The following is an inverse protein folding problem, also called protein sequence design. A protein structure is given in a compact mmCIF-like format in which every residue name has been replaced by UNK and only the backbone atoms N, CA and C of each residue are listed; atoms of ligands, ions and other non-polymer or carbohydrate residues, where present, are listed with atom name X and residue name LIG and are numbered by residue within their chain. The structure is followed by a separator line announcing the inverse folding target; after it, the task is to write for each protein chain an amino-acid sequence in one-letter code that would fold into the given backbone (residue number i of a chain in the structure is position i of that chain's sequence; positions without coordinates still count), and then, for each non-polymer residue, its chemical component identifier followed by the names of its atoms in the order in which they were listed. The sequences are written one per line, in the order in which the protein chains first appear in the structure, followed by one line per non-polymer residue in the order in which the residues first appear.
data_IF_846776719088
#
_entry.id   IF_846776719088
#
_cell.length_a   1.000
_cell.length_b   1.000
_cell.length_c   1.000
_cell.angle_alpha   90.00
_cell.angle_beta   90.00
_cell.angle_gamma   90.00
#
_symmetry.space_group_name_H-M   'P 1'
#
loop_
_entity.id
_entity.type
_entity.pdbx_description
1 polymer ?
#
# COMPACT_ATOMS: atom_id res chain seq x y z
N UNK A 1 -4.30 12.18 -5.79
CA UNK A 1 -3.65 12.53 -4.36
C UNK A 1 -2.32 13.15 -4.06
N UNK A 2 -2.17 14.52 -3.21
CA UNK A 2 -0.86 15.24 -3.13
C UNK A 2 -0.14 14.69 -2.33
N UNK A 3 1.35 14.55 -2.58
CA UNK A 3 2.57 14.29 -1.60
C UNK A 3 2.43 14.96 -0.65
N UNK A 4 2.12 15.86 0.19
CA UNK A 4 1.94 16.24 1.49
C UNK A 4 0.91 16.12 1.65
N UNK A 5 -0.12 15.17 1.74
CA UNK A 5 -1.29 14.37 2.29
C UNK A 5 -0.50 13.07 2.83
N UNK A 6 0.47 12.58 2.04
CA UNK A 6 1.27 11.44 2.76
C UNK A 6 1.98 11.54 3.61
N UNK A 7 2.70 12.70 3.62
CA UNK A 7 3.44 13.58 5.01
C UNK A 7 3.07 12.91 6.04
N UNK A 8 1.32 13.21 6.67
CA UNK A 8 0.76 12.98 7.13
C UNK A 8 -0.23 12.09 7.60
N UNK A 9 0.33 10.71 7.17
CA UNK A 9 -0.56 9.49 6.88
C UNK A 9 0.43 8.72 7.81
N UNK A 10 0.15 8.02 8.76
CA UNK A 10 0.90 6.67 9.61
C UNK A 10 0.53 5.43 9.35
N UNK A 11 0.78 4.63 9.61
CA UNK A 11 0.26 2.99 9.64
C UNK A 11 -0.76 2.59 10.70
N UNK A 12 -1.99 2.33 10.74
CA UNK A 12 -2.84 2.45 11.68
C UNK A 12 -2.82 1.40 12.64
N UNK A 13 -1.97 0.70 12.59
CA UNK A 13 -1.30 -0.35 13.45
C UNK A 13 -0.59 0.11 14.63
N UNK A 14 0.51 0.18 13.90
CA UNK A 14 1.82 0.67 14.93
C UNK A 14 2.08 1.76 15.21
N UNK A 15 1.47 3.18 14.19
CA UNK A 15 1.64 4.10 13.65
C UNK A 15 2.89 5.23 13.37
N UNK A 16 3.34 4.10 13.03
CA UNK A 16 4.80 4.70 12.24
C UNK A 16 4.66 5.05 11.24
N UNK A 17 5.63 5.79 10.29
CA UNK A 17 5.90 6.31 9.13
C UNK A 17 5.85 5.37 7.83
N UNK A 18 4.83 5.01 6.75
CA UNK A 18 4.98 4.03 5.95
C UNK A 18 5.84 5.14 4.94
N UNK A 19 6.30 4.28 4.80
CA UNK A 19 7.32 4.40 2.84
C UNK A 19 6.39 4.40 2.06
N UNK A 20 6.42 5.29 0.76
CA UNK A 20 5.75 5.24 -0.65
C UNK A 20 6.58 5.35 -1.77
N UNK A 21 6.03 4.12 -2.41
CA UNK A 21 6.72 4.11 -3.94
C UNK A 21 5.56 4.05 -4.62
N UNK A 22 5.83 5.27 -5.58
CA UNK A 22 4.53 5.66 -6.82
C UNK A 22 5.16 4.87 -7.89
N UNK A 23 3.81 4.46 -8.46
CA UNK A 23 3.64 3.77 -9.71
C UNK A 23 3.47 4.53 -10.76
N UNK A 24 2.01 5.59 -10.29
CA UNK A 24 1.74 6.77 -11.44
C UNK A 24 0.91 8.05 -11.00
N UNK A 25 1.34 8.51 -11.57
CA UNK A 25 0.93 9.97 -11.22
C UNK A 25 -0.05 10.30 -12.89
N UNK A 26 -0.72 11.82 -12.22
CA UNK A 26 -1.62 12.42 -12.94
C UNK A 26 -0.76 13.75 -13.72
N UNK A 27 -0.83 14.37 -14.57
CA UNK A 27 -0.62 15.29 -15.45
C UNK A 27 -0.14 16.52 -14.47
N UNK A 28 -1.12 17.00 -13.81
CA UNK A 28 -0.97 17.90 -12.19
C UNK A 28 -0.45 17.79 -11.52
N UNK A 29 0.38 16.25 -11.45
CA UNK A 29 1.35 16.27 -10.67
C UNK A 29 0.96 15.50 -9.17
N UNK A 30 -0.85 15.15 -9.32
CA UNK A 30 -1.46 13.62 -8.27
C UNK A 30 -1.03 12.73 -8.22
N UNK A 31 -0.60 11.76 -7.51
CA UNK A 31 -0.06 10.35 -7.08
C UNK A 31 -1.62 9.71 -7.26
N UNK A 32 -1.57 8.84 -8.33
CA UNK A 32 -2.42 7.64 -8.76
C UNK A 32 -2.99 6.57 -8.47
N UNK A 33 -1.30 5.81 -8.35
CA UNK A 33 -0.78 4.61 -7.92
C UNK A 33 -0.04 4.38 -7.32
N UNK A 34 0.52 4.12 -6.51
CA UNK A 34 0.98 3.60 -5.46
C UNK A 34 0.68 2.28 -4.00
N UNK A 35 2.31 2.13 -3.53
CA UNK A 35 2.10 1.44 -2.53
C UNK A 35 2.62 2.29 -1.50
N UNK A 36 2.19 1.89 -0.22
CA UNK A 36 2.38 2.93 1.35
C UNK A 36 3.35 1.44 1.93
N UNK A 37 3.83 1.09 2.18
CA UNK A 37 4.64 -0.09 3.14
C UNK A 37 5.33 0.42 4.72
N UNK A 38 4.47 -0.01 6.08
CA UNK A 38 5.19 0.23 7.20
C UNK A 38 6.79 -0.55 7.55
N UNK A 39 7.61 -0.06 7.49
CA UNK A 39 8.68 -0.10 7.74
C UNK A 39 8.84 -1.37 9.46
N UNK A 40 8.30 -1.11 10.16
CA UNK A 40 8.21 -1.45 11.69
C UNK A 40 7.02 -2.92 11.39
N UNK A 41 5.83 -2.94 10.71
CA UNK A 41 5.19 -3.94 10.75
C UNK A 41 5.24 -5.05 9.48
N UNK A 42 5.57 -4.13 8.48
CA UNK A 42 5.77 -4.71 7.22
C UNK A 42 4.28 -4.91 6.63
N UNK A 43 3.36 -4.31 6.87
CA UNK A 43 2.08 -4.13 6.09
C UNK A 43 1.99 -3.01 5.23
N UNK A 44 0.89 -3.04 4.20
CA UNK A 44 1.30 -2.75 2.87
C UNK A 44 -0.17 -1.93 2.92
N UNK A 45 0.06 -0.78 2.49
CA UNK A 45 -1.89 -0.01 1.52
C UNK A 45 -1.35 0.59 0.24
N UNK A 46 -2.08 -0.40 -0.50
CA UNK A 46 -2.17 0.14 -1.51
C UNK A 46 -3.22 1.23 -1.77
N UNK A 47 -1.94 2.57 -2.90
CA UNK A 47 -3.08 3.50 -3.77
C UNK A 47 -3.53 3.36 -4.94
N UNK A 48 -4.78 3.62 -4.72
CA UNK A 48 -5.77 3.20 -6.26
C UNK A 48 -6.37 4.56 -6.58
N UNK A 49 -6.32 4.88 -7.78
CA UNK A 49 -6.72 6.70 -8.56
C UNK A 49 -7.01 7.31 -7.38
N UNK A 50 -5.72 7.33 -6.59
CA UNK A 50 -5.20 8.63 -5.97
C UNK A 50 -6.12 8.21 -4.31
N UNK A 51 -6.84 7.06 -3.56
CA UNK A 51 -6.97 6.94 -2.69
C UNK A 51 -5.98 5.63 -1.59
N UNK A 52 -5.88 6.36 -0.52
CA UNK A 52 -4.89 4.94 0.06
C UNK A 52 -5.98 3.88 0.49
N UNK A 53 -5.89 2.81 0.17
CA UNK A 53 -6.66 1.58 1.39
C UNK A 53 -5.96 0.80 2.15
N UNK A 54 -6.14 1.40 3.40
CA UNK A 54 -5.77 1.03 5.09
C UNK A 54 -6.94 0.42 5.51
N UNK A 55 -7.43 -0.55 4.77
CA UNK A 55 -8.55 -1.11 5.61
C UNK A 55 -7.97 -2.14 6.68
N UNK A 56 -8.56 -2.44 7.70
CA UNK A 56 -8.15 -3.30 9.02
C UNK A 56 -7.74 -4.62 8.53
N UNK A 57 -6.96 -5.64 8.44
CA UNK A 57 -6.93 -6.86 7.89
C UNK A 57 -8.01 -7.82 7.95
N UNK A 58 -8.58 -7.76 9.12
CA UNK A 58 -10.22 -8.77 9.07
C UNK A 58 -11.28 -8.48 7.26
N UNK A 59 -10.95 -7.27 6.69
CA UNK A 59 -11.68 -6.77 5.82
C UNK A 59 -10.53 -6.51 4.57
N UNK A 60 -9.41 -7.28 4.56
CA UNK A 60 -8.47 -7.39 3.43
C UNK A 60 -9.12 -8.29 2.56
N UNK A 61 -9.43 -8.59 1.08
CA UNK A 61 -9.36 -9.51 0.08
C UNK A 61 -8.39 -9.75 -0.37
N UNK A 62 -7.90 -11.09 -0.26
CA UNK A 62 -6.53 -11.15 -1.28
C UNK A 62 -7.04 -11.21 -3.01
N UNK A 63 -7.88 -11.70 -3.11
CA UNK A 63 -8.81 -11.31 -4.72
C UNK A 63 -8.64 -10.28 -5.27
N UNK A 64 -8.93 -8.88 -4.23
CA UNK A 64 -9.15 -7.79 -4.93
C UNK A 64 -7.71 -7.41 -5.06
N UNK A 65 -7.09 -7.47 -4.28
CA UNK A 65 -5.38 -7.39 -3.98
C UNK A 65 -4.90 -7.28 -4.68
N UNK A 66 -4.56 -8.94 -5.43
CA UNK A 66 -3.58 -9.26 -5.96
C UNK A 66 -3.45 -9.45 -7.52
N UNK A 67 -4.82 -8.82 -8.24
CA UNK A 67 -4.56 -8.10 -9.59
C UNK A 67 -3.26 -6.69 -9.45
N UNK A 68 -4.08 -6.10 -8.68
CA UNK A 68 -2.96 -4.48 -8.07
C UNK A 68 -1.81 -5.03 -8.05
N UNK A 69 -1.32 -5.60 -7.58
CA UNK A 69 0.08 -5.95 -6.92
C UNK A 69 0.72 -6.46 -8.39
N UNK A 70 0.00 -7.18 -8.79
CA UNK A 70 0.16 -8.13 -9.82
C UNK A 70 0.57 -7.11 -11.09
N UNK A 71 -0.55 -6.02 -11.39
CA UNK A 71 -0.22 -4.87 -12.34
C UNK A 71 1.55 -4.22 -12.07
N UNK A 72 1.45 -4.00 -10.48
CA UNK A 72 2.76 -3.19 -10.00
C UNK A 72 4.23 -4.18 -10.16
N UNK A 73 4.44 -5.39 -10.70
CA UNK A 73 5.13 -6.22 -10.64
C UNK A 73 5.22 -6.98 -9.55
N UNK A 74 4.36 -6.89 -8.07
CA UNK A 74 4.53 -7.63 -6.56
C UNK A 74 3.90 -8.60 -6.79
N UNK A 75 4.61 -9.62 -6.14
CA UNK A 75 3.72 -10.82 -5.79
C UNK A 75 3.64 -11.44 -4.39
N UNK A 76 2.01 -11.54 -4.26
CA UNK A 76 2.05 -12.26 -2.84
C UNK A 76 2.83 -13.71 -2.42
N UNK A 77 3.91 -13.85 -3.17
CA UNK A 77 4.27 -15.46 -3.31
C UNK A 77 5.15 -15.91 -1.89
N UNK A 78 4.70 -16.56 -1.05
CA UNK A 78 5.78 -16.96 -0.28
C UNK A 78 7.16 -17.44 -0.48
N UNK A 79 8.03 -16.38 -0.37
CA UNK A 79 9.80 -16.75 -0.76
C UNK A 79 10.04 -16.04 0.94
N UNK A 80 10.09 -16.17 1.61
CA UNK A 80 11.22 -15.83 2.89
C UNK A 80 11.03 -14.56 3.49
N UNK A 81 11.19 -13.38 2.97
CA UNK A 81 10.81 -12.31 3.05
C UNK A 81 9.04 -11.95 3.28
N UNK A 82 8.77 -12.21 4.54
CA UNK A 82 7.28 -11.93 5.20
C UNK A 82 6.89 -9.99 4.48
N UNK A 83 6.63 -9.38 2.83
CA UNK A 83 6.52 -8.89 2.88
C UNK A 83 5.02 -8.16 2.96
N UNK A 84 4.27 -8.91 3.25
CA UNK A 84 2.99 -8.54 3.21
C UNK A 84 1.61 -9.67 4.07
N UNK A 85 1.89 -9.29 5.38
CA UNK A 85 1.05 -10.04 6.10
C UNK A 85 -0.36 -9.73 6.18
N UNK A 86 -1.27 -10.49 5.41
CA UNK A 86 -2.56 -10.45 4.88
C UNK A 86 -2.31 -11.81 5.97
N UNK A 87 -2.81 -11.85 7.79
CA UNK A 87 -3.33 -13.14 8.21
C UNK A 87 -4.70 -12.96 8.20
N UNK A 88 -5.16 -13.99 7.54
CA UNK A 88 -6.13 -14.56 7.47
C UNK A 88 -6.31 -15.75 8.58
#
# INVERSE_FOLDING_TARGET
MKDSFLDKLCCPVDKQEPKSEVFKRHENGDILEGLLTCPSCRRYYPIVYGVPIMTPDEYREKALEEPILKKWGLALENSEEKVFLLEQ
#
